data_IF_002426032956
#
_entry.id   IF_002426032956
#
_cell.length_a   1.000
_cell.length_b   1.000
_cell.length_c   1.000
_cell.angle_alpha   90.00
_cell.angle_beta   90.00
_cell.angle_gamma   90.00
#
_symmetry.space_group_name_H-M   'P 1'
#
loop_
_entity.id
_entity.type
_entity.pdbx_description
1 polymer ?
#
# COMPACT_ATOMS: atom_id res chain seq x y z
N UNK A 1 11.29 14.93 13.77
CA UNK A 1 10.09 14.21 13.31
C UNK A 1 10.38 13.53 11.68
N UNK A 2 10.04 12.44 11.45
CA UNK A 2 10.54 11.63 10.34
C UNK A 2 10.14 12.32 9.27
N UNK A 3 10.87 12.36 7.67
CA UNK A 3 11.20 13.02 7.12
C UNK A 3 9.55 12.57 5.78
N UNK A 4 8.70 11.35 6.33
CA UNK A 4 7.34 10.64 5.83
C UNK A 4 6.37 11.35 5.92
N UNK A 5 6.51 12.30 6.97
CA UNK A 5 5.17 13.13 7.42
C UNK A 5 4.84 13.93 6.86
N UNK A 6 3.39 14.22 5.94
CA UNK A 6 3.34 15.47 4.98
C UNK A 6 2.59 16.35 5.98
N UNK A 7 2.23 17.72 4.63
CA UNK A 7 1.63 18.72 5.59
C UNK A 7 0.41 18.59 6.39
N UNK A 8 -0.47 17.33 5.90
CA UNK A 8 -1.98 17.12 6.05
C UNK A 8 -1.76 15.55 7.40
N UNK A 9 -0.43 16.06 8.14
CA UNK A 9 -0.46 15.42 8.92
C UNK A 9 -0.52 13.96 9.42
N UNK A 10 -0.27 13.10 7.87
CA UNK A 10 -0.07 11.71 7.52
C UNK A 10 0.82 10.93 6.97
N UNK A 11 1.73 9.75 7.38
CA UNK A 11 2.53 9.22 7.21
C UNK A 11 2.63 8.87 5.41
N UNK A 12 3.30 9.65 4.54
CA UNK A 12 3.49 9.32 3.11
C UNK A 12 4.06 8.54 3.03
N UNK A 13 3.07 7.46 2.41
CA UNK A 13 3.99 6.09 1.81
C UNK A 13 4.56 5.96 0.69
N UNK A 14 4.77 7.09 -0.79
CA UNK A 14 6.06 7.19 -1.53
C UNK A 14 7.12 7.85 -0.80
N UNK A 15 6.86 8.41 0.32
CA UNK A 15 8.63 8.90 1.24
C UNK A 15 8.66 7.50 2.16
N UNK A 16 8.01 7.25 2.83
CA UNK A 16 8.08 5.44 3.59
C UNK A 16 9.30 4.45 3.23
N UNK A 17 8.53 4.29 2.13
CA UNK A 17 9.45 3.45 1.27
C UNK A 17 11.06 3.58 1.16
N UNK A 18 11.60 4.97 1.11
CA UNK A 18 12.94 5.46 1.68
C UNK A 18 13.70 5.41 3.24
N UNK A 19 12.54 5.33 4.04
CA UNK A 19 13.38 5.73 5.18
C UNK A 19 14.15 4.26 5.62
N UNK A 20 15.34 4.21 6.36
CA UNK A 20 16.22 3.26 6.39
C UNK A 20 15.60 2.03 7.17
N UNK A 21 14.91 2.56 8.59
CA UNK A 21 13.77 1.03 8.99
C UNK A 21 13.29 0.33 8.04
N UNK A 22 12.49 1.00 6.63
CA UNK A 22 11.72 0.59 6.00
C UNK A 22 12.92 -0.92 5.12
N UNK A 23 13.79 -0.01 4.52
CA UNK A 23 14.80 -0.57 3.64
C UNK A 23 14.94 -1.90 4.29
N UNK A 24 15.75 -1.67 5.57
CA UNK A 24 16.21 -2.63 6.38
C UNK A 24 15.54 -3.94 6.95
N UNK A 25 13.98 -3.67 6.89
CA UNK A 25 12.66 -4.15 7.08
C UNK A 25 12.86 -5.20 6.01
N UNK A 26 13.09 -4.58 4.31
CA UNK A 26 12.80 -5.31 3.27
C UNK A 26 14.18 -6.29 2.83
N UNK A 27 15.24 -5.99 3.65
CA UNK A 27 17.03 -6.77 3.15
C UNK A 27 16.60 -7.95 4.18
N UNK A 28 15.77 -7.80 5.66
CA UNK A 28 15.87 -8.81 6.34
C UNK A 28 14.70 -9.71 6.18
N UNK A 29 13.75 -9.62 5.60
CA UNK A 29 12.85 -10.11 4.68
C UNK A 29 13.31 -11.08 3.46
N UNK A 30 14.43 -10.47 2.64
CA UNK A 30 15.33 -11.17 1.67
C UNK A 30 16.53 -12.46 2.25
N UNK A 31 16.84 -11.63 3.09
CA UNK A 31 17.85 -12.68 3.83
C UNK A 31 16.84 -14.12 4.50
N UNK A 32 15.91 -13.84 5.29
CA UNK A 32 15.02 -14.88 5.70
C UNK A 32 14.54 -15.71 4.56
N UNK A 33 14.13 -15.59 3.54
CA UNK A 33 14.18 -16.38 2.47
C UNK A 33 14.90 -16.62 1.85
N UNK A 34 16.17 -16.13 1.55
CA UNK A 34 18.10 -16.66 1.22
C UNK A 34 18.22 -17.69 2.57
N UNK A 35 17.51 -18.09 3.39
CA UNK A 35 18.10 -18.87 4.56
C UNK A 35 16.95 -19.94 4.38
N UNK A 36 16.06 -20.03 3.55
CA UNK A 36 14.64 -20.93 3.87
C UNK A 36 13.35 -21.01 4.51
N UNK A 37 13.60 -20.02 5.01
CA UNK A 37 12.22 -19.27 6.06
C UNK A 37 10.80 -19.03 5.09
N UNK A 38 10.00 -20.02 5.63
CA UNK A 38 8.22 -19.63 5.47
C UNK A 38 8.57 -18.49 6.02
N UNK A 39 7.95 -17.19 5.25
CA UNK A 39 7.80 -15.70 6.33
C UNK A 39 6.08 -15.64 5.78
N UNK A 40 5.85 -15.08 6.92
CA UNK A 40 4.02 -14.65 7.16
C UNK A 40 4.46 -13.40 7.69
N UNK A 41 3.56 -12.59 7.21
CA UNK A 41 3.63 -11.24 7.80
C UNK A 41 2.15 -11.03 8.33
N UNK A 42 1.82 -10.58 9.87
CA UNK A 42 0.35 -10.50 10.48
C UNK A 42 0.05 -9.08 9.62
N UNK A 43 -1.33 -8.93 8.74
CA UNK A 43 -2.30 -8.36 8.55
C UNK A 43 -2.29 -6.98 9.87
N UNK A 44 -3.06 -6.06 9.62
CA UNK A 44 -3.66 -4.95 10.62
C UNK A 44 -4.95 -4.93 10.23
N UNK A 45 -5.76 -5.39 9.45
CA UNK A 45 -6.98 -5.18 9.21
C UNK A 45 -7.67 -6.11 8.40
N UNK A 46 -8.61 -6.66 8.79
CA UNK A 46 -9.28 -8.10 7.36
C UNK A 46 -9.40 -7.19 6.80
N UNK A 47 -9.72 -6.32 5.92
CA UNK A 47 -9.62 -6.30 4.52
C UNK A 47 -8.36 -5.56 4.12
N UNK A 48 -7.46 -6.42 3.50
CA UNK A 48 -6.36 -5.96 2.71
C UNK A 48 -6.24 -4.33 2.13
N UNK A 49 -7.43 -4.00 1.35
CA UNK A 49 -7.45 -2.51 0.83
C UNK A 49 -7.71 -1.42 1.93
N UNK A 50 -7.90 -2.09 3.09
CA UNK A 50 -7.76 -1.34 4.22
C UNK A 50 -6.48 -1.24 5.17
N UNK A 51 -5.65 -2.17 4.75
CA UNK A 51 -4.42 -2.52 5.71
C UNK A 51 -3.33 -1.91 5.03
N UNK A 52 -2.59 -0.72 5.90
CA UNK A 52 -0.99 0.00 5.24
C UNK A 52 -0.34 -1.34 5.54
N UNK A 53 -0.17 -2.38 5.86
CA UNK A 53 0.61 -3.53 5.46
C UNK A 53 0.31 -3.88 4.30
N UNK A 54 -0.78 -4.41 3.44
CA UNK A 54 -0.94 -4.50 1.79
C UNK A 54 -0.79 -3.07 1.68
N UNK A 55 -1.34 -2.11 1.35
CA UNK A 55 -1.13 -0.96 0.71
C UNK A 55 0.23 -0.38 1.00
N UNK A 56 1.14 -0.21 1.26
CA UNK A 56 2.41 0.23 1.63
C UNK A 56 3.39 -1.42 1.55
N UNK A 57 3.23 -2.53 2.42
CA UNK A 57 4.58 -3.13 2.29
C UNK A 57 4.22 -4.22 1.46
N UNK A 58 3.41 -4.21 1.31
CA UNK A 58 2.60 -5.52 -0.13
C UNK A 58 3.15 -5.03 -1.34
N UNK A 59 2.25 -4.07 -1.64
CA UNK A 59 2.92 -3.23 -2.79
C UNK A 59 4.54 -3.34 -3.16
N UNK A 60 5.38 -2.43 -2.14
CA UNK A 60 6.61 -2.42 -2.27
C UNK A 60 7.86 -4.05 -2.08
N UNK A 61 6.70 -4.80 -1.15
CA UNK A 61 7.79 -6.27 -1.87
C UNK A 61 7.64 -7.23 -3.43
N UNK A 62 6.20 -6.62 -3.76
CA UNK A 62 5.88 -7.05 -5.20
C UNK A 62 6.63 -6.48 -6.22
N UNK A 63 7.02 -5.01 -5.92
CA UNK A 63 7.87 -4.33 -7.08
C UNK A 63 9.22 -4.73 -6.44
N UNK A 64 9.84 -4.77 -5.31
CA UNK A 64 10.70 -5.94 -4.92
C UNK A 64 11.45 -7.09 -5.37
N UNK A 65 9.85 -7.68 -6.34
CA UNK A 65 9.94 -9.24 -6.95
C UNK A 65 9.58 -10.07 -5.69
N UNK A 66 8.83 -9.59 -5.17
CA UNK A 66 8.69 -11.17 -4.07
C UNK A 66 7.21 -11.27 -4.51
N UNK A 67 7.09 -13.02 -4.50
CA UNK A 67 5.85 -12.88 -4.36
C UNK A 67 4.68 -12.97 -3.58
N UNK A 68 4.14 -11.96 -3.64
CA UNK A 68 3.21 -11.59 -2.36
C UNK A 68 1.50 -12.11 -2.46
N UNK A 69 1.36 -13.34 -0.87
CA UNK A 69 0.28 -13.44 -0.93
C UNK A 69 -0.47 -13.02 0.07
N UNK A 70 -1.42 -12.65 0.13
CA UNK A 70 -2.76 -12.43 0.95
C UNK A 70 -3.47 -13.67 1.40
N UNK A 71 -3.69 -13.95 2.59
CA UNK A 71 -5.29 -15.10 3.32
C UNK A 71 -6.14 -13.85 3.65
N UNK A 72 -7.36 -14.40 3.08
CA UNK A 72 -8.42 -13.31 3.30
C UNK A 72 -9.51 -13.81 4.32
N UNK A 73 -9.78 -13.23 4.95
CA UNK A 73 -11.16 -13.71 5.95
C UNK A 73 -11.71 -15.22 5.81
N UNK A 74 -12.30 -15.39 4.16
CA UNK A 74 -12.72 -16.21 3.36
C UNK A 74 -11.72 -17.73 3.74
N UNK A 75 -10.60 -17.27 3.92
CA UNK A 75 -9.34 -18.19 3.88
C UNK A 75 -8.91 -18.29 2.30
N UNK A 76 -9.44 -17.38 1.33
CA UNK A 76 -9.29 -17.92 0.67
C UNK A 76 -7.45 -16.90 -0.03
N UNK A 77 -6.69 -17.50 -1.22
CA UNK A 77 -5.31 -16.78 -1.02
C UNK A 77 -5.39 -16.11 -2.09
N UNK A 78 -4.95 -14.91 -2.10
CA UNK A 78 -4.73 -14.23 -3.48
C UNK A 78 -3.79 -13.12 -3.54
N UNK A 79 -2.97 -13.16 -4.78
CA UNK A 79 -1.60 -11.99 -4.83
C UNK A 79 -2.22 -10.42 -4.40
N UNK A 80 -0.68 -9.83 -4.93
CA UNK A 80 -1.06 -8.14 -4.85
C UNK A 80 -2.09 -8.05 -6.20
N UNK A 81 -1.34 -8.77 -7.44
CA UNK A 81 -2.64 -7.92 -8.58
C UNK A 81 -3.97 -8.04 -8.14
N UNK A 82 -4.62 -9.13 -7.54
CA UNK A 82 -5.79 -8.84 -6.75
C UNK A 82 -6.28 -8.07 -6.06
N UNK A 83 -5.13 -7.29 -5.53
CA UNK A 83 -5.82 -6.14 -4.32
C UNK A 83 -5.24 -4.91 -5.31
N UNK A 84 -4.48 -5.02 -6.20
CA UNK A 84 -4.32 -3.97 -7.75
C UNK A 84 -5.79 -3.86 -8.05
N UNK A 85 -6.28 -5.04 -8.09
CA UNK A 85 -7.97 -4.65 -9.40
C UNK A 85 -8.67 -4.55 -8.04
N UNK A 86 -8.64 -4.79 -7.06
CA UNK A 86 -9.68 -3.97 -5.55
C UNK A 86 -9.69 -2.59 -5.14
N UNK A 87 -8.20 -1.81 -5.25
CA UNK A 87 -7.70 -0.60 -5.36
C UNK A 87 -9.21 0.03 -6.87
N UNK A 88 -8.43 -0.56 -7.84
CA UNK A 88 -9.02 0.12 -8.94
C UNK A 88 -10.63 -0.02 -9.22
N UNK A 89 -11.25 -0.91 -8.42
CA UNK A 89 -12.88 -1.08 -8.10
C UNK A 89 -13.37 -0.21 -6.81
N UNK A 90 -12.49 0.75 -6.09
CA UNK A 90 -12.40 1.83 -5.14
C UNK A 90 -12.66 2.67 -5.70
N UNK A 91 -11.27 3.16 -6.02
CA UNK A 91 -11.42 4.73 -6.46
C UNK A 91 -11.36 4.80 -7.81
N UNK A 92 -11.32 3.70 -8.76
CA UNK A 92 -12.14 4.25 -10.39
C UNK A 92 -13.07 3.08 -10.54
N UNK A 93 -14.32 3.07 -10.19
CA UNK A 93 -15.44 2.34 -10.55
C UNK A 93 -15.83 2.60 -11.97
N UNK A 94 -15.42 3.60 -12.57
CA UNK A 94 -16.11 3.82 -13.99
C UNK A 94 -14.82 3.84 -15.06
N UNK A 95 -13.80 2.87 -14.92
CA UNK A 95 -12.92 2.58 -15.32
C UNK A 95 -13.02 2.23 -17.15
N UNK A 96 -13.70 1.26 -16.95
CA UNK A 96 -14.32 0.41 -17.99
C UNK A 96 -15.72 1.08 -18.55
N UNK A 97 -15.82 2.26 -18.63
CA UNK A 97 -16.74 3.32 -19.16
C UNK A 97 -16.11 4.14 -20.46
N UNK A 98 -16.63 4.09 -21.57
CA UNK A 98 -16.65 5.36 -22.30
C UNK A 98 -16.36 6.87 -22.21
N UNK A 99 -15.43 7.20 -21.55
CA UNK A 99 -15.36 9.16 -21.26
C UNK A 99 -15.50 9.63 -22.25
N UNK A 100 -15.96 11.13 -21.82
CA UNK A 100 -15.09 12.31 -22.91
C UNK A 100 -13.57 11.98 -22.99
N UNK A 101 -12.39 11.92 -21.67
CA UNK A 101 -11.44 11.65 -21.77
C UNK A 101 -10.72 11.24 -22.70
N UNK A 102 -11.27 9.52 -22.87
CA UNK A 102 -11.17 8.89 -23.90
C UNK A 102 -11.18 9.11 -24.97
N UNK A 103 -12.15 9.71 -25.74
CA UNK A 103 -11.96 10.37 -26.80
C UNK A 103 -11.22 11.32 -27.35
N UNK A 104 -10.88 11.94 -26.19
CA UNK A 104 -9.88 13.16 -26.43
C UNK A 104 -8.76 12.55 -26.11
N UNK A 105 -8.00 11.49 -25.59
CA UNK A 105 -6.96 10.25 -25.57
C UNK A 105 -6.02 10.88 -24.13
N UNK A 106 -6.79 11.59 -23.10
CA UNK A 106 -6.66 11.95 -22.13
C UNK A 106 -6.74 10.88 -20.90
N UNK A 107 -6.83 10.03 -21.63
CA UNK A 107 -6.73 8.83 -20.44
C UNK A 107 -5.73 8.25 -19.58
N UNK A 108 -5.80 7.86 -18.33
CA UNK A 108 -4.77 7.45 -17.39
C UNK A 108 -4.56 6.23 -18.05
N UNK A 109 -3.39 5.47 -18.18
CA UNK A 109 -3.42 4.18 -18.16
C UNK A 109 -3.51 3.23 -16.93
N UNK A 110 -3.48 1.91 -17.05
CA UNK A 110 -3.99 1.51 -16.04
C UNK A 110 -2.69 1.44 -14.98
N UNK A 111 -1.56 1.31 -15.27
CA UNK A 111 -0.80 1.77 -14.49
C UNK A 111 -0.67 2.60 -13.44
N UNK A 112 -0.80 4.02 -14.39
CA UNK A 112 -1.22 5.33 -13.71
C UNK A 112 -2.19 5.03 -12.61
N UNK A 113 -3.10 4.66 -13.09
CA UNK A 113 -4.87 4.54 -12.13
C UNK A 113 -4.23 3.92 -10.40
N UNK A 114 -3.36 2.61 -11.11
CA UNK A 114 -3.14 1.68 -9.73
C UNK A 114 -1.98 2.97 -9.10
N UNK A 115 -1.18 3.26 -9.74
CA UNK A 115 -0.37 4.48 -8.73
C UNK A 115 -1.40 5.37 -8.25
N UNK A 116 -2.48 6.31 -8.88
CA UNK A 116 -2.92 7.25 -8.05
C UNK A 116 -4.18 7.02 -6.75
N UNK A 117 -4.63 5.29 -7.33
CA UNK A 117 -5.61 4.51 -6.18
C UNK A 117 -4.66 4.21 -5.12
N UNK A 118 -3.29 3.79 -5.38
CA UNK A 118 -2.65 3.65 -3.83
C UNK A 118 -2.45 5.10 -2.62
N UNK A 119 -2.09 6.26 -3.60
CA UNK A 119 -2.09 7.70 -3.19
C UNK A 119 -3.64 7.75 -2.83
N UNK A 120 -4.58 7.79 -3.01
CA UNK A 120 -5.66 7.61 -2.65
C UNK A 120 -5.96 6.60 -1.32
N UNK A 121 -5.85 5.35 -1.95
CA UNK A 121 -5.65 4.69 -0.33
C UNK A 121 -4.95 4.98 0.97
N UNK A 122 -3.45 5.47 0.45
CA UNK A 122 -2.54 6.27 1.48
C UNK A 122 -2.98 7.38 2.48
N UNK A 123 -3.77 8.38 1.24
CA UNK A 123 -4.63 9.75 2.13
C UNK A 123 -5.60 9.03 3.09
N UNK A 124 -6.51 7.93 2.75
CA UNK A 124 -7.38 7.14 3.80
C UNK A 124 -6.84 6.34 5.04
N UNK A 125 -5.89 5.60 4.63
CA UNK A 125 -5.72 5.18 5.42
C UNK A 125 -3.94 5.35 6.17
N UNK A 126 -3.46 6.21 5.77
CA UNK A 126 -2.19 6.59 6.26
C UNK A 126 -2.19 7.44 8.12
N UNK A 127 -1.26 6.31 8.27
CA UNK A 127 -1.24 7.13 10.23
C UNK A 127 -1.26 8.81 10.12
N UNK A 128 -1.88 8.77 11.46
CA UNK A 128 -2.39 10.12 11.37
C UNK A 128 -1.87 10.63 12.98
N UNK A 129 -0.81 11.86 12.80
CA UNK A 129 -0.17 12.60 14.18
C UNK A 129 -1.35 13.13 15.04
N UNK A 130 -2.90 13.22 14.72
CA UNK A 130 -3.42 13.60 15.68
C UNK A 130 -4.19 12.95 16.79
N UNK A 131 -3.73 11.88 16.18
CA UNK A 131 -4.19 10.43 17.41
C UNK A 131 -2.75 10.16 17.89
N UNK A 132 -2.04 11.21 18.43
CA UNK A 132 -1.06 11.48 19.91
C UNK A 132 -1.48 12.06 20.78
N UNK A 133 -1.45 11.07 22.21
CA UNK A 133 -2.05 11.91 23.29
C UNK A 133 -0.87 13.14 23.42
N UNK A 134 -1.04 14.22 23.42
CA UNK A 134 -0.57 15.38 23.70
C UNK A 134 0.17 14.47 25.33
N UNK A 135 1.19 14.48 24.77
CA UNK A 135 2.26 13.69 26.26
C UNK A 135 2.10 15.41 26.93
N UNK A 136 1.49 15.49 27.92
CA UNK A 136 1.74 16.51 29.51
C UNK A 136 3.15 16.18 30.06
N UNK A 137 3.92 17.61 29.00
CA UNK A 137 5.54 17.58 29.98
C UNK A 137 4.68 17.56 31.02
N UNK A 138 5.54 16.56 32.44
CA UNK A 138 5.83 17.12 33.71
C UNK A 138 6.93 17.70 33.96
#
# INVERSE_FOLDING_TARGET
>A
NKVSYNNEVYSDFEKVIYEEDFIKGGERIEDGCNKGYKIALLGAMQDPIRCHRSILVGRSLKEAGFNVMHILDDYSIKNQDYIDERVLDKYFPGRSQITIDALLGNEMSREEMVNEGYRMANKEIGYRIECLPVEKKR
#
